data_IF_119052815630
#
_entry.id   IF_119052815630
#
_cell.length_a   1.000
_cell.length_b   1.000
_cell.length_c   1.000
_cell.angle_alpha   90.00
_cell.angle_beta   90.00
_cell.angle_gamma   90.00
#
_symmetry.space_group_name_H-M   'P 1'
#
loop_
_entity.id
_entity.type
_entity.pdbx_description
1 polymer ?
#
# COMPACT_ATOMS: atom_id res chain seq x y z
N UNK A 1 -3.59 14.59 21.51
CA UNK A 1 -2.38 13.66 19.90
C UNK A 1 -2.86 12.60 19.10
N UNK A 2 -4.49 12.01 19.49
CA UNK A 2 -4.78 10.60 18.66
C UNK A 2 -4.99 11.32 17.37
N UNK A 3 -4.85 12.04 16.49
CA UNK A 3 -5.58 12.25 15.08
C UNK A 3 -4.41 12.91 14.18
N UNK A 4 -3.06 12.92 14.18
CA UNK A 4 -1.90 12.52 13.41
C UNK A 4 -1.72 11.85 12.44
N UNK A 5 -2.14 10.97 13.03
CA UNK A 5 -1.89 9.35 12.09
C UNK A 5 -3.01 9.32 11.31
N UNK A 6 -4.14 9.63 11.48
CA UNK A 6 -4.95 9.49 10.45
C UNK A 6 -5.02 10.73 9.30
N UNK A 7 -4.77 11.75 9.67
CA UNK A 7 -4.30 12.67 8.90
C UNK A 7 -3.34 11.86 7.38
N UNK A 8 -2.15 11.64 8.13
CA UNK A 8 -1.39 10.60 7.35
C UNK A 8 -1.49 10.41 6.47
N UNK A 9 -2.28 9.22 7.28
CA UNK A 9 -3.42 8.13 5.95
C UNK A 9 -3.93 9.02 5.03
N UNK A 10 -5.06 9.86 5.68
CA UNK A 10 -5.48 10.52 4.43
C UNK A 10 -4.72 11.42 3.63
N UNK A 11 -3.71 11.53 3.87
CA UNK A 11 -2.87 12.67 2.71
C UNK A 11 -1.87 11.81 1.99
N UNK A 12 -1.83 10.50 2.26
CA UNK A 12 -1.43 9.52 1.58
C UNK A 12 -2.22 9.07 0.39
N UNK A 13 -3.13 8.66 0.72
CA UNK A 13 -4.27 8.35 0.03
C UNK A 13 -4.98 9.73 -1.15
N UNK A 14 -4.50 11.10 -0.32
CA UNK A 14 -5.33 11.96 -1.36
C UNK A 14 -4.02 12.41 -2.40
N UNK A 15 -2.85 12.17 -1.77
CA UNK A 15 -1.67 12.94 -2.28
C UNK A 15 -0.90 11.24 -3.57
N UNK A 16 -1.38 10.32 -3.44
CA UNK A 16 -0.56 9.05 -3.57
C UNK A 16 1.21 9.21 -2.97
N UNK A 17 1.06 9.84 -2.28
CA UNK A 17 2.37 10.24 -1.82
C UNK A 17 2.48 9.54 -0.16
N UNK A 18 4.00 9.05 0.42
CA UNK A 18 3.70 8.46 1.78
C UNK A 18 3.34 9.36 2.54
N UNK A 19 2.97 9.04 3.36
CA UNK A 19 2.27 9.63 4.72
C UNK A 19 3.40 9.59 5.75
N UNK A 20 3.56 10.29 6.36
CA UNK A 20 4.76 10.42 7.35
C UNK A 20 4.31 10.86 9.28
N UNK A 21 4.44 10.45 9.72
CA UNK A 21 3.80 10.29 11.14
C UNK A 21 4.90 10.43 12.16
N UNK A 22 5.58 11.24 12.84
CA UNK A 22 6.52 11.77 14.02
C UNK A 22 5.31 11.16 15.78
N UNK A 23 6.40 10.76 16.65
CA UNK A 23 5.61 10.31 17.70
C UNK A 23 7.06 9.84 18.60
N UNK A 24 6.24 10.23 19.85
CA UNK A 24 7.40 9.61 21.02
C UNK A 24 7.53 8.12 21.27
N UNK A 25 8.28 7.87 22.33
CA UNK A 25 8.39 6.70 22.65
C UNK A 25 6.91 6.32 23.85
N UNK A 26 7.16 4.59 24.08
CA UNK A 26 6.14 4.70 24.62
C UNK A 26 4.95 4.71 24.08
N UNK A 27 3.64 5.41 25.03
CA UNK A 27 2.93 5.68 24.73
C UNK A 27 2.48 6.50 23.92
N UNK A 28 3.31 7.17 23.10
CA UNK A 28 3.06 8.10 21.46
C UNK A 28 2.75 6.80 20.36
N UNK A 29 3.75 5.70 20.48
CA UNK A 29 3.52 4.58 19.88
C UNK A 29 2.47 3.89 19.81
N UNK A 30 2.29 3.68 21.09
CA UNK A 30 1.31 2.57 21.05
C UNK A 30 -0.54 3.05 20.96
N UNK A 31 -0.46 4.59 20.97
CA UNK A 31 -2.05 5.34 20.48
C UNK A 31 -1.99 5.22 19.35
N UNK A 32 -0.84 5.02 18.04
CA UNK A 32 -1.22 4.93 16.85
C UNK A 32 -1.29 3.71 16.51
N UNK A 33 -1.34 2.28 17.10
CA UNK A 33 -1.46 0.89 16.65
C UNK A 33 -2.60 0.44 15.65
N UNK A 34 -4.22 0.87 16.46
CA UNK A 34 -5.56 1.48 15.59
C UNK A 34 -5.11 1.73 14.37
N UNK A 35 -4.28 3.10 14.22
CA UNK A 35 -4.62 3.80 13.03
C UNK A 35 -3.07 3.22 12.14
N UNK A 36 -2.15 2.72 12.98
CA UNK A 36 -1.40 1.55 11.65
C UNK A 36 -2.01 0.87 11.07
N UNK A 37 -2.81 -0.08 11.57
CA UNK A 37 -3.61 -1.54 11.21
C UNK A 37 -4.32 -0.70 9.83
N UNK A 38 -5.41 -0.25 10.59
CA UNK A 38 -6.18 0.80 9.67
C UNK A 38 -5.53 1.05 7.91
N UNK A 39 -4.17 1.64 8.31
CA UNK A 39 -3.54 2.15 6.72
C UNK A 39 -3.22 0.81 6.82
N UNK A 40 -2.38 -0.11 7.49
CA UNK A 40 -2.17 -1.51 6.80
C UNK A 40 -3.18 -2.36 6.16
N UNK A 41 -4.36 -2.21 6.40
CA UNK A 41 -5.58 -2.50 5.48
C UNK A 41 -6.09 -2.28 4.32
N UNK A 42 -5.78 -0.96 4.43
CA UNK A 42 -6.20 0.49 3.38
C UNK A 42 -5.50 0.25 2.23
N UNK A 43 -4.10 -0.72 2.45
CA UNK A 43 -3.02 -0.50 1.70
C UNK A 43 -2.27 0.57 1.42
N UNK A 44 -2.22 1.43 2.10
CA UNK A 44 -1.95 2.99 2.26
C UNK A 44 -0.01 3.31 2.43
N UNK A 45 0.09 3.82 1.86
CA UNK A 45 1.85 4.34 2.15
C UNK A 45 2.19 4.92 3.32
N UNK A 46 2.79 4.43 4.48
CA UNK A 46 3.01 5.76 5.68
C UNK A 46 4.03 4.95 6.18
N UNK A 47 4.79 6.27 6.39
CA UNK A 47 6.54 5.85 7.36
C UNK A 47 5.53 6.35 8.85
N UNK A 48 5.74 5.61 9.73
CA UNK A 48 5.62 6.03 11.53
C UNK A 48 7.20 6.26 11.44
N UNK A 49 7.38 7.04 12.38
CA UNK A 49 8.84 7.30 13.24
C UNK A 49 8.82 7.91 14.50
N UNK A 50 9.07 6.44 15.84
CA UNK A 50 9.16 7.13 17.14
C UNK A 50 10.54 7.19 17.75
N UNK A 51 10.63 7.80 18.10
CA UNK A 51 11.86 8.07 19.44
C UNK A 51 11.66 6.81 20.45
N UNK A 52 13.15 6.32 20.50
CA UNK A 52 13.19 5.73 22.11
C UNK A 52 13.90 6.33 23.28
N UNK A 53 14.00 4.88 24.37
CA UNK A 53 14.55 5.88 25.21
C UNK A 53 16.10 5.62 24.78
N UNK A 54 17.19 6.06 25.29
CA UNK A 54 18.69 5.67 24.89
C UNK A 54 19.06 4.50 25.07
N UNK A 55 19.96 3.61 24.21
CA UNK A 55 20.71 2.60 23.98
C UNK A 55 21.23 2.15 25.52
N UNK A 56 21.73 2.82 26.42
CA UNK A 56 22.35 2.41 27.47
C UNK A 56 21.64 1.98 28.53
N UNK A 57 20.33 2.60 28.66
CA UNK A 57 19.31 2.56 29.61
C UNK A 57 17.85 1.73 28.87
N UNK A 58 18.23 0.73 27.55
CA UNK A 58 17.41 0.07 27.12
C UNK A 58 17.26 -1.36 27.54
N UNK A 59 16.35 -1.78 27.71
CA UNK A 59 15.67 -3.12 28.40
C UNK A 59 16.04 -2.71 30.26
N UNK A 60 16.55 -1.62 31.04
CA UNK A 60 16.54 -1.54 31.70
C UNK A 60 15.87 -0.81 32.88
N UNK A 61 14.27 -1.05 32.29
CA UNK A 61 13.20 -0.16 33.04
C UNK A 61 13.23 1.34 32.95
N UNK A 62 13.45 2.12 31.89
CA UNK A 62 13.69 3.22 31.38
C UNK A 62 11.97 3.88 31.00
N UNK A 63 11.87 4.92 31.80
CA UNK A 63 10.85 5.96 31.53
C UNK A 63 10.25 5.70 30.09
N UNK A 64 8.99 4.94 30.02
CA UNK A 64 8.60 4.51 28.47
C UNK A 64 9.40 3.96 27.98
N UNK A 65 10.14 3.19 27.88
CA UNK A 65 10.85 1.53 27.79
C UNK A 65 9.91 0.72 27.74
N UNK A 66 9.33 0.28 26.12
CA UNK A 66 8.64 -0.78 26.05
C UNK A 66 8.97 -1.68 24.82
N UNK A 67 8.50 -2.77 24.39
CA UNK A 67 8.96 -3.67 23.39
C UNK A 67 7.92 -2.79 21.72
N UNK A 68 8.75 -2.23 21.58
CA UNK A 68 8.10 -1.24 20.14
C UNK A 68 8.34 -2.10 19.32
N UNK A 69 9.73 -2.82 18.77
CA UNK A 69 9.62 -3.68 17.96
C UNK A 69 8.84 -5.12 17.53
N UNK A 70 8.02 -5.84 18.51
CA UNK A 70 7.13 -6.56 19.17
C UNK A 70 6.06 -6.21 18.68
N UNK A 71 5.86 -4.46 19.26
CA UNK A 71 4.21 -4.29 19.15
C UNK A 71 3.87 -4.14 17.57
N UNK A 72 4.95 -3.23 16.97
CA UNK A 72 4.88 -3.05 15.39
C UNK A 72 5.01 -3.62 14.22
N UNK A 73 5.97 -5.29 14.68
CA UNK A 73 6.17 -6.27 13.53
C UNK A 73 5.12 -6.75 13.09
N UNK A 74 3.83 -6.68 14.36
CA UNK A 74 2.20 -7.82 13.28
C UNK A 74 1.93 -6.20 12.63
N UNK A 75 1.54 -5.15 12.63
CA UNK A 75 0.73 -4.16 11.98
C UNK A 75 1.63 -3.32 11.45
N UNK A 76 3.12 -3.78 10.68
CA UNK A 76 3.52 -3.14 10.06
C UNK A 76 4.49 -3.92 8.83
N UNK A 77 4.38 -3.43 7.46
CA UNK A 77 5.02 -4.11 6.44
C UNK A 77 6.84 -4.18 6.89
N UNK A 78 7.33 -2.98 7.21
CA UNK A 78 8.38 -3.60 7.60
C UNK A 78 8.47 -2.59 9.22
N UNK A 79 9.41 -2.60 10.15
CA UNK A 79 9.64 -2.38 11.10
C UNK A 79 11.49 -2.54 11.87
N UNK A 80 11.90 -1.61 12.26
CA UNK A 80 13.61 -1.52 12.43
C UNK A 80 13.98 -0.59 13.22
N UNK A 81 14.81 -0.50 14.46
CA UNK A 81 15.87 0.69 15.22
C UNK A 81 16.88 0.71 14.69
N UNK A 82 17.13 1.40 14.51
CA UNK A 82 18.24 2.53 13.64
C UNK A 82 19.21 2.25 15.27
N UNK A 83 20.56 2.03 15.13
CA UNK A 83 22.17 2.09 16.07
C UNK A 83 22.45 3.02 16.04
N UNK A 84 22.80 3.84 14.73
CA UNK A 84 24.04 4.31 14.43
C UNK A 84 23.47 5.66 13.50
N UNK A 85 23.81 6.43 13.56
CA UNK A 85 23.72 7.81 12.60
C UNK A 85 24.07 7.78 11.66
N UNK A 86 24.92 6.65 10.94
CA UNK A 86 25.22 7.14 9.43
C UNK A 86 24.25 6.04 8.97
N UNK A 87 23.51 5.32 9.54
CA UNK A 87 22.16 4.43 8.91
C UNK A 87 20.95 4.75 8.92
N UNK A 88 20.43 6.31 9.67
CA UNK A 88 19.63 7.01 9.80
C UNK A 88 19.14 7.25 7.96
N UNK A 89 19.46 7.69 7.47
CA UNK A 89 19.40 8.39 5.99
C UNK A 89 19.28 6.91 5.14
N UNK A 90 20.14 6.11 5.30
CA UNK A 90 19.68 4.90 4.11
C UNK A 90 18.65 3.82 5.06
N UNK A 91 17.90 4.25 6.04
CA UNK A 91 16.85 3.34 6.40
C UNK A 91 15.70 3.59 6.48
N UNK A 92 15.58 4.93 6.31
CA UNK A 92 14.72 6.23 6.21
C UNK A 92 14.57 5.52 4.65
N UNK A 93 15.32 6.12 3.22
CA UNK A 93 15.23 5.48 2.20
C UNK A 93 14.55 4.21 1.94
N UNK A 94 15.29 3.47 2.23
CA UNK A 94 15.02 1.75 2.45
C UNK A 94 13.38 1.62 2.81
N UNK A 95 12.97 2.19 4.22
CA UNK A 95 11.75 2.29 4.71
C UNK A 95 10.76 2.94 3.53
N UNK A 96 11.27 4.12 2.98
CA UNK A 96 10.09 4.65 2.05
C UNK A 96 9.90 3.62 1.03
N UNK A 97 11.09 3.17 0.30
CA UNK A 97 10.77 2.23 -0.58
C UNK A 97 9.73 0.67 -0.63
N UNK A 98 10.12 0.57 0.64
CA UNK A 98 9.08 -0.42 1.06
C UNK A 98 7.93 -0.40 1.02
N UNK A 99 7.88 0.84 1.60
CA UNK A 99 6.33 1.44 2.22
C UNK A 99 5.82 1.42 0.23
N UNK A 100 6.09 1.93 -0.47
CA UNK A 100 5.61 2.01 -1.42
C UNK A 100 5.65 0.69 -2.80
N UNK A 101 6.63 0.32 -2.66
CA UNK A 101 6.48 -0.80 -3.48
C UNK A 101 5.83 -2.48 -3.19
N UNK A 102 5.51 -2.88 -4.62
CA UNK A 102 4.44 -3.84 -4.01
C UNK A 102 3.00 -3.56 -3.82
N UNK A 103 2.30 -4.15 -3.27
CA UNK A 103 1.32 -3.58 -2.01
C UNK A 103 1.96 -2.33 -1.67
N UNK A 104 1.29 -0.96 -1.24
CA UNK A 104 1.93 -0.31 -0.36
C UNK A 104 1.37 -0.10 1.37
N UNK A 105 1.69 -0.27 2.10
CA UNK A 105 1.10 -0.34 3.44
C UNK A 105 2.35 0.48 4.33
N UNK A 106 2.15 0.33 5.70
CA UNK A 106 3.00 1.36 6.62
C UNK A 106 4.20 0.58 7.40
N UNK A 107 5.37 1.28 7.48
CA UNK A 107 6.32 0.90 7.85
C UNK A 107 6.80 1.67 9.28
N UNK A 108 7.69 1.42 9.79
CA UNK A 108 8.05 1.25 11.57
C UNK A 108 9.58 1.65 11.47
N UNK A 109 10.19 3.36 11.69
CA UNK A 109 11.32 3.08 12.14
C UNK A 109 11.68 4.08 13.73
N UNK A 110 12.14 3.11 14.19
CA UNK A 110 12.55 3.43 15.47
C UNK A 110 13.94 3.83 15.80
N UNK A 111 13.95 5.28 15.99
CA UNK A 111 15.59 6.13 16.32
C UNK A 111 15.74 6.62 18.05
N UNK A 112 16.61 5.73 18.17
CA UNK A 112 17.10 6.20 19.48
C UNK A 112 17.15 7.72 19.81
N UNK A 113 16.93 8.12 21.31
CA UNK A 113 17.20 9.23 21.51
C UNK A 113 18.81 10.05 21.54
N UNK A 114 19.85 8.97 21.60
CA UNK A 114 20.81 9.18 21.67
C UNK A 114 21.88 8.98 20.44
N UNK A 115 21.10 8.21 19.23
CA UNK A 115 21.12 8.96 17.76
C UNK A 115 20.61 10.18 16.97
N UNK A 116 18.85 10.78 17.91
CA UNK A 116 19.05 11.66 17.34
C UNK A 116 19.83 13.12 17.61
N UNK A 117 20.37 12.98 18.83
CA UNK A 117 21.37 14.35 19.49
C UNK A 117 22.78 14.47 18.89
N UNK A 118 23.22 15.34 18.97
CA UNK A 118 24.86 15.69 18.58
C UNK A 118 25.57 14.68 19.89
N UNK A 119 26.85 14.79 19.33
CA UNK A 119 27.78 14.03 19.81
C UNK A 119 28.12 14.45 21.34
N UNK A 120 28.18 15.90 21.53
CA UNK A 120 28.24 16.58 22.40
C UNK A 120 27.41 16.58 23.39
N UNK A 121 25.76 16.38 23.30
CA UNK A 121 25.11 16.49 24.00
C UNK A 121 25.27 14.67 24.40
N UNK A 122 25.40 13.70 23.65
CA UNK A 122 25.73 12.47 24.01
C UNK A 122 26.34 12.23 24.55
N UNK A 123 27.92 12.78 24.45
CA UNK A 123 28.99 12.29 25.57
C UNK A 123 28.68 12.96 26.78
N UNK A 124 27.95 14.46 26.78
CA UNK A 124 27.59 14.54 28.45
C UNK A 124 27.13 13.51 29.21
N UNK A 125 25.68 13.32 28.38
CA UNK A 125 24.87 12.48 29.09
C UNK A 125 25.52 10.87 29.31
N UNK A 126 26.35 10.34 28.55
CA UNK A 126 26.78 8.81 28.67
C UNK A 126 27.94 9.05 30.14
N UNK A 127 29.24 9.83 29.73
CA UNK A 127 30.14 10.10 30.24
C UNK A 127 30.21 11.64 31.01
N UNK A 128 29.22 11.61 32.23
CA UNK A 128 29.19 12.71 32.75
C UNK A 128 30.56 12.97 33.79
N UNK A 129 31.65 14.08 33.32
CA UNK A 129 32.54 14.89 34.01
C UNK A 129 32.51 14.72 35.72
N UNK A 130 33.30 14.20 36.09
CA UNK A 130 33.36 14.00 37.90
C UNK A 130 33.27 13.08 38.07
N UNK A 131 32.58 11.80 37.34
CA UNK A 131 32.78 10.33 37.95
C UNK A 131 33.51 10.15 38.66
N UNK A 132 33.50 9.91 40.12
CA UNK A 132 34.49 8.90 40.59
C UNK A 132 34.50 7.68 40.71
N UNK A 133 34.44 6.79 40.08
CA UNK A 133 34.01 5.35 39.87
C UNK A 133 35.01 4.21 40.72
N UNK A 134 35.05 3.59 41.39
CA UNK A 134 35.53 2.59 42.34
C UNK A 134 35.92 1.22 41.72
N UNK A 135 37.53 1.30 42.02
CA UNK A 135 37.83 0.09 40.99
C UNK A 135 37.37 -1.23 41.56
N UNK A 136 37.54 -2.80 40.73
CA UNK A 136 37.88 -2.19 39.23
C UNK A 136 36.82 -2.42 38.12
N UNK A 137 35.23 -2.33 38.85
CA UNK A 137 34.05 -2.54 37.89
C UNK A 137 33.60 -0.87 37.56
N UNK A 138 33.97 0.17 37.98
CA UNK A 138 34.06 1.51 37.37
C UNK A 138 34.70 1.92 36.42
N UNK A 139 35.61 1.18 35.92
CA UNK A 139 36.75 1.78 34.52
C UNK A 139 36.33 0.71 33.46
N UNK A 140 35.63 -0.40 33.93
CA UNK A 140 35.27 -1.01 32.46
C UNK A 140 33.52 -0.18 32.29
N UNK A 141 32.74 0.26 33.42
CA UNK A 141 31.52 0.27 32.94
C UNK A 141 31.94 2.25 31.91
N UNK A 142 32.81 2.72 32.35
CA UNK A 142 33.31 3.74 31.83
C UNK A 142 33.69 3.70 30.42
N UNK A 143 34.61 2.50 30.31
CA UNK A 143 35.57 2.00 29.20
C UNK A 143 33.97 1.65 28.50
N UNK A 144 33.17 0.68 28.85
CA UNK A 144 31.98 0.68 27.74
C UNK A 144 31.51 1.34 27.25
N UNK A 145 30.70 2.82 27.74
CA UNK A 145 30.07 3.94 27.60
C UNK A 145 30.89 4.75 26.35
N UNK A 146 32.07 4.81 26.96
CA UNK A 146 32.95 5.35 25.02
C UNK A 146 32.74 4.49 24.47
N UNK A 147 33.06 3.04 24.53
CA UNK A 147 33.00 2.42 23.11
C UNK A 147 31.28 2.27 22.94
N UNK A 148 30.34 2.72 23.66
CA UNK A 148 29.13 2.67 22.98
C UNK A 148 28.81 4.32 22.21
N UNK A 149 29.73 4.93 22.55
CA UNK A 149 29.64 6.53 21.72
C UNK A 149 29.79 6.47 20.75
N UNK A 150 31.18 5.80 20.45
CA UNK A 150 32.39 5.17 19.37
C UNK A 150 31.58 4.67 18.57
N UNK A 151 30.36 3.83 18.91
CA UNK A 151 29.72 2.94 17.61
C UNK A 151 28.48 3.60 17.24
N UNK A 152 27.95 4.55 18.23
CA UNK A 152 26.57 5.25 17.83
C UNK A 152 26.93 6.03 16.71
N UNK A 153 28.26 7.04 16.48
CA UNK A 153 28.76 7.99 16.20
C UNK A 153 29.95 7.47 15.01
N UNK A 154 29.83 6.53 14.81
CA UNK A 154 31.34 5.77 14.26
C UNK A 154 31.10 6.23 12.68
N UNK A 155 32.03 6.67 12.02
CA UNK A 155 31.98 7.22 10.87
C UNK A 155 30.64 7.85 10.00
N UNK A 156 29.77 8.83 11.43
CA UNK A 156 28.55 9.49 10.78
C UNK A 156 28.93 10.65 10.22
N UNK A 157 30.30 11.58 10.40
CA UNK A 157 30.15 12.51 9.07
C UNK A 157 31.54 12.13 8.04
N UNK A 158 31.27 11.17 7.89
CA UNK A 158 32.24 11.05 6.61
C UNK A 158 32.46 12.17 5.43
N UNK A 159 33.39 12.78 4.25
CA UNK A 159 33.21 13.56 3.83
C UNK A 159 32.22 13.42 2.46
N UNK A 160 31.94 12.06 2.24
CA UNK A 160 30.64 11.68 1.39
C UNK A 160 29.42 12.07 1.47
N UNK A 161 29.29 13.16 2.93
CA UNK A 161 27.96 14.41 3.02
C UNK A 161 28.38 15.64 2.99
N UNK A 162 29.16 16.15 2.16
CA UNK A 162 29.49 17.59 2.18
C UNK A 162 28.26 18.58 1.74
N UNK A 163 27.92 19.30 2.33
CA UNK A 163 26.70 20.60 2.86
C UNK A 163 26.45 20.92 1.62
N UNK A 164 27.38 20.98 0.63
CA UNK A 164 27.37 21.37 -1.04
C UNK A 164 27.24 20.53 -2.11
N UNK A 165 27.26 19.08 -1.61
CA UNK A 165 26.46 18.16 -2.20
C UNK A 165 25.10 17.66 -1.73
N UNK A 166 24.25 18.83 -1.40
CA UNK A 166 22.85 18.64 -1.30
C UNK A 166 22.27 18.92 -2.45
N UNK A 167 23.38 18.88 -3.86
CA UNK A 167 22.03 18.49 -4.80
C UNK A 167 21.82 17.10 -5.24
N UNK A 168 20.51 17.14 -4.63
CA UNK A 168 19.25 16.38 -5.32
C UNK A 168 19.15 15.17 -5.41
N UNK A 169 20.60 14.20 -5.66
CA UNK A 169 20.67 13.32 -5.85
C UNK A 169 20.76 11.56 -4.81
N UNK A 170 21.87 11.95 -3.93
CA UNK A 170 21.72 11.36 -2.45
C UNK A 170 20.54 11.21 -1.95
N UNK A 171 20.14 11.87 -1.59
CA UNK A 171 18.42 12.22 -0.93
C UNK A 171 17.09 11.56 -1.45
N UNK A 172 17.38 11.29 -2.81
CA UNK A 172 16.69 11.18 -3.54
C UNK A 172 15.79 10.05 -3.12
N UNK A 173 14.58 9.83 -2.76
CA UNK A 173 13.79 7.80 -2.42
C UNK A 173 14.55 7.12 -3.56
N UNK A 174 14.43 6.03 -3.39
CA UNK A 174 14.49 5.22 -3.82
C UNK A 174 13.30 4.92 -4.90
N UNK A 175 13.67 4.27 -6.13
CA UNK A 175 12.44 3.93 -7.01
C UNK A 175 11.60 2.50 -6.36
N UNK A 176 10.32 2.49 -6.44
CA UNK A 176 9.45 1.42 -5.74
C UNK A 176 9.71 0.08 -6.49
N UNK A 177 9.43 -0.73 -6.01
CA UNK A 177 9.63 -1.87 -6.97
C UNK A 177 8.02 -2.10 -7.37
N UNK A 178 7.87 -2.46 -8.87
CA UNK A 178 6.39 -2.90 -8.84
C UNK A 178 6.25 -3.90 -9.56
N UNK A 179 5.34 -5.02 -9.35
CA UNK A 179 5.36 -6.09 -10.11
C UNK A 179 4.77 -5.89 -11.40
N UNK A 180 5.41 -6.88 -12.35
CA UNK A 180 5.03 -6.86 -13.67
C UNK A 180 4.53 -7.77 -14.44
N UNK A 181 3.52 -7.94 -15.09
CA UNK A 181 2.72 -9.18 -15.61
C UNK A 181 3.77 -9.91 -16.64
N UNK A 182 3.56 -11.77 -17.06
CA UNK A 182 4.15 -12.37 -17.94
C UNK A 182 3.44 -11.88 -19.43
N UNK A 183 4.24 -12.21 -20.69
CA UNK A 183 3.61 -11.45 -22.23
C UNK A 183 2.53 -13.07 -22.31
N UNK A 184 2.79 -13.89 -21.74
CA UNK A 184 2.27 -15.66 -21.77
C UNK A 184 0.63 -14.75 -21.29
N UNK A 185 0.75 -14.72 -19.79
CA UNK A 185 -0.56 -14.16 -18.60
C UNK A 185 -1.37 -13.23 -19.80
N UNK A 186 -0.50 -11.96 -20.46
CA UNK A 186 -1.44 -11.13 -21.15
C UNK A 186 -1.89 -11.64 -22.38
N UNK A 187 -1.45 -12.66 -23.24
CA UNK A 187 -1.60 -13.19 -24.38
C UNK A 187 -3.09 -13.99 -24.04
N UNK A 188 -2.87 -14.75 -23.24
CA UNK A 188 -4.09 -15.79 -22.35
C UNK A 188 -5.46 -14.92 -21.89
N UNK A 189 -4.90 -13.34 -21.23
CA UNK A 189 -5.90 -12.99 -21.15
C UNK A 189 -6.77 -12.35 -22.44
N UNK A 190 -5.98 -11.70 -23.30
CA UNK A 190 -6.34 -11.24 -24.64
C UNK A 190 -7.38 -12.38 -25.38
N UNK A 191 -6.80 -13.19 -25.44
CA UNK A 191 -7.80 -14.48 -25.96
C UNK A 191 -8.94 -14.50 -25.33
N UNK A 192 -8.63 -15.14 -23.86
CA UNK A 192 -10.02 -14.68 -23.41
C UNK A 192 -11.29 -13.70 -22.85
N UNK A 193 -10.26 -12.85 -23.74
CA UNK A 193 -12.04 -11.27 -23.82
C UNK A 193 -12.34 -11.17 -25.35
N UNK A 194 -11.27 -11.53 -26.11
CA UNK A 194 -11.67 -11.36 -27.63
C UNK A 194 -12.93 -12.55 -27.54
N UNK A 195 -13.21 -13.53 -27.32
CA UNK A 195 -13.73 -14.75 -26.82
C UNK A 195 -14.97 -14.52 -26.41
N UNK A 196 -15.01 -13.65 -24.93
CA UNK A 196 -15.99 -13.63 -24.30
C UNK A 196 -17.49 -12.64 -24.88
N UNK A 197 -18.34 -13.30 -24.73
CA UNK A 197 -20.06 -12.66 -24.65
C UNK A 197 -20.82 -11.76 -23.62
N UNK A 198 -20.24 -11.90 -22.63
CA UNK A 198 -20.60 -11.48 -21.56
C UNK A 198 -19.47 -10.70 -20.69
N UNK A 199 -18.53 -10.11 -20.69
CA UNK A 199 -17.38 -9.74 -19.89
C UNK A 199 -18.00 -8.62 -19.00
N UNK A 200 -17.46 -8.53 -17.90
CA UNK A 200 -17.63 -7.36 -16.65
C UNK A 200 -16.48 -7.48 -15.77
N UNK A 201 -15.68 -6.25 -15.67
CA UNK A 201 -14.94 -5.35 -15.17
C UNK A 201 -15.19 -5.71 -13.58
N UNK A 202 -14.61 -5.85 -12.43
CA UNK A 202 -14.50 -5.42 -10.98
C UNK A 202 -13.22 -4.61 -10.74
N UNK A 203 -13.31 -3.51 -10.29
CA UNK A 203 -12.21 -2.43 -10.17
C UNK A 203 -12.04 -2.31 -8.45
N UNK A 204 -11.05 -2.67 -8.07
CA UNK A 204 -10.65 -2.73 -6.07
C UNK A 204 -9.73 -1.06 -6.57
N UNK A 205 -9.60 -1.49 -4.61
CA UNK A 205 -8.55 -0.42 -4.78
C UNK A 205 -7.39 -0.01 -5.75
N UNK A 206 -6.62 -1.26 -5.49
CA UNK A 206 -4.90 -1.49 -6.12
C UNK A 206 -4.82 -0.37 -7.44
N UNK A 207 -6.22 -0.55 -8.12
CA UNK A 207 -6.08 0.66 -9.70
C UNK A 207 -6.04 1.81 -9.38
N UNK A 208 -6.05 2.50 -8.12
CA UNK A 208 -6.06 3.97 -8.11
C UNK A 208 -4.54 3.87 -7.36
N UNK A 209 -3.49 2.90 -7.55
CA UNK A 209 -2.11 3.26 -7.04
C UNK A 209 -1.37 3.63 -8.11
N UNK A 210 -0.12 4.56 -7.73
CA UNK A 210 0.63 4.63 -8.66
C UNK A 210 1.65 3.83 -9.53
N UNK A 211 2.04 3.94 -10.71
CA UNK A 211 2.09 4.81 -11.50
C UNK A 211 1.43 5.71 -12.30
N UNK A 212 0.06 4.87 -12.54
CA UNK A 212 -0.80 5.37 -13.41
C UNK A 212 -1.70 6.57 -13.19
N UNK A 213 -1.78 7.39 -13.98
CA UNK A 213 -3.04 8.26 -13.27
C UNK A 213 -4.50 7.75 -13.84
N UNK A 214 -5.39 8.31 -12.58
CA UNK A 214 -6.77 8.49 -12.56
C UNK A 214 -6.95 8.46 -14.02
N UNK A 215 -6.96 9.50 -14.73
CA UNK A 215 -7.20 9.86 -15.86
C UNK A 215 -6.95 9.19 -17.00
N UNK A 216 -6.04 8.72 -17.23
CA UNK A 216 -5.09 7.66 -18.16
C UNK A 216 -5.65 6.19 -18.13
N UNK A 217 -6.35 5.84 -16.67
CA UNK A 217 -6.76 4.34 -16.43
C UNK A 217 -8.51 4.71 -17.04
N UNK A 218 -9.62 5.99 -16.54
CA UNK A 218 -10.52 6.44 -16.73
C UNK A 218 -11.03 6.17 -18.59
N UNK A 219 -9.56 6.92 -19.23
CA UNK A 219 -9.68 6.69 -19.89
C UNK A 219 -9.74 5.07 -21.14
N UNK A 220 -8.68 4.29 -20.51
CA UNK A 220 -8.22 2.62 -20.90
C UNK A 220 -9.53 1.97 -20.42
N UNK A 221 -10.43 2.21 -19.44
CA UNK A 221 -11.78 1.67 -19.22
C UNK A 221 -13.00 2.15 -20.33
N UNK A 222 -12.88 3.13 -20.29
CA UNK A 222 -13.85 3.56 -21.35
C UNK A 222 -13.72 3.25 -22.90
N UNK A 223 -12.43 2.92 -23.17
CA UNK A 223 -11.81 2.57 -24.46
C UNK A 223 -12.31 0.68 -24.22
N UNK A 224 -11.79 0.24 -23.28
CA UNK A 224 -12.66 -1.67 -22.74
C UNK A 224 -14.17 -1.46 -23.10
N UNK A 225 -15.04 -0.48 -22.88
CA UNK A 225 -16.60 -0.78 -23.01
C UNK A 225 -17.36 -1.77 -22.43
N UNK A 226 -16.86 -2.39 -21.57
CA UNK A 226 -17.10 -3.58 -20.17
C UNK A 226 -17.89 -2.94 -19.54
N UNK A 227 -19.07 -3.65 -18.64
CA UNK A 227 -19.88 -3.42 -17.85
C UNK A 227 -18.73 -3.29 -16.15
N UNK A 228 -18.70 -2.28 -15.88
CA UNK A 228 -17.41 -2.24 -14.77
C UNK A 228 -18.13 -1.63 -13.46
N UNK A 229 -18.14 -2.19 -12.14
CA UNK A 229 -17.82 -1.97 -10.91
C UNK A 229 -16.89 -2.47 -9.95
N UNK A 230 -17.20 -0.74 -9.44
CA UNK A 230 -16.05 0.10 -8.80
C UNK A 230 -16.50 -0.40 -7.14
N UNK A 231 -14.85 -0.64 -6.73
CA UNK A 231 -15.06 -0.93 -4.95
C UNK A 231 -13.95 -0.33 -4.20
N UNK A 232 -14.21 0.08 -3.00
CA UNK A 232 -12.71 0.73 -2.27
C UNK A 232 -12.66 2.24 -3.13
N UNK A 233 -11.36 2.64 -3.15
CA UNK A 233 -10.68 3.31 -3.46
C UNK A 233 -11.06 3.82 -5.23
N UNK A 234 -11.25 2.75 -5.53
CA UNK A 234 -11.74 3.01 -7.00
C UNK A 234 -13.09 3.68 -7.30
N UNK A 235 -13.97 3.94 -6.59
CA UNK A 235 -15.47 4.51 -6.10
C UNK A 235 -15.05 5.79 -6.57
N UNK A 236 -15.94 6.63 -7.67
CA UNK A 236 -15.16 7.76 -7.88
C UNK A 236 -14.82 7.86 -9.21
N UNK A 237 -13.56 6.96 -9.61
CA UNK A 237 -13.06 6.75 -10.66
C UNK A 237 -13.89 6.85 -12.14
N UNK A 238 -15.35 6.56 -12.45
CA UNK A 238 -16.17 6.70 -13.11
C UNK A 238 -16.76 7.70 -12.71
N UNK A 239 -17.57 8.56 -13.64
CA UNK A 239 -18.85 9.84 -13.22
C UNK A 239 -19.62 9.14 -14.31
N UNK A 240 -21.16 9.26 -13.31
CA UNK A 240 -22.05 9.58 -14.81
C UNK A 240 -22.05 10.55 -15.33
N UNK A 241 -21.31 11.92 -15.17
CA UNK A 241 -21.33 12.62 -16.23
C UNK A 241 -20.31 12.28 -17.74
N UNK A 242 -19.31 11.18 -17.34
CA UNK A 242 -18.36 10.98 -18.36
C UNK A 242 -19.48 9.71 -19.38
N UNK A 243 -20.52 8.80 -18.31
CA UNK A 243 -21.03 7.88 -19.28
C UNK A 243 -22.21 9.10 -20.23
N UNK A 244 -22.66 10.23 -20.35
CA UNK A 244 -23.08 10.91 -20.59
C UNK A 244 -22.52 11.63 -21.98
N UNK A 245 -20.62 12.27 -21.94
CA UNK A 245 -19.91 12.98 -22.67
C UNK A 245 -19.51 12.01 -23.54
N UNK A 246 -19.06 10.51 -23.16
CA UNK A 246 -19.11 9.32 -24.00
C UNK A 246 -19.98 8.49 -24.45
N UNK A 247 -21.30 9.05 -24.55
CA UNK A 247 -22.45 7.92 -24.77
C UNK A 247 -22.06 6.56 -24.59
N UNK A 248 -21.16 6.17 -23.71
CA UNK A 248 -20.86 4.97 -23.04
C UNK A 248 -21.40 4.63 -21.60
N UNK A 249 -22.80 4.15 -21.12
CA UNK A 249 -22.85 3.95 -19.90
C UNK A 249 -22.44 2.49 -19.22
N UNK A 250 -21.34 2.25 -19.48
CA UNK A 250 -20.54 1.16 -18.61
C UNK A 250 -20.48 1.29 -16.84
N UNK A 251 -20.79 2.07 -16.50
CA UNK A 251 -20.30 2.36 -15.10
C UNK A 251 -22.33 1.23 -14.38
N UNK A 252 -21.77 0.69 -13.36
CA UNK A 252 -22.69 -0.03 -12.59
C UNK A 252 -22.63 0.00 -11.13
N UNK A 253 -23.83 -0.11 -10.20
CA UNK A 253 -23.53 -0.05 -8.94
C UNK A 253 -24.41 -0.90 -7.83
N UNK A 254 -25.77 -1.00 -8.71
CA UNK A 254 -27.05 -2.14 -7.53
C UNK A 254 -26.75 -3.42 -8.09
N UNK A 255 -26.79 -3.35 -9.61
CA UNK A 255 -27.04 -5.19 -10.50
C UNK A 255 -25.61 -6.08 -10.41
N UNK A 256 -24.40 -6.20 -9.41
CA UNK A 256 -23.02 -6.66 -8.86
C UNK A 256 -23.96 -8.23 -9.17
N UNK A 257 -24.35 -8.59 -7.99
CA UNK A 257 -24.60 -10.04 -7.89
C UNK A 257 -25.14 -10.58 -8.88
N UNK A 258 -26.03 -9.69 -9.46
CA UNK A 258 -26.86 -10.33 -11.17
C UNK A 258 -25.88 -10.84 -12.15
N UNK A 259 -24.44 -9.67 -12.22
CA UNK A 259 -24.17 -9.49 -13.45
C UNK A 259 -22.95 -10.44 -13.11
N UNK A 260 -22.69 -10.73 -11.91
CA UNK A 260 -21.47 -11.83 -11.70
C UNK A 260 -22.01 -13.00 -11.86
N UNK A 261 -23.62 -13.40 -11.96
CA UNK A 261 -23.97 -14.78 -12.07
C UNK A 261 -24.25 -14.96 -13.67
N UNK A 262 -24.69 -14.06 -14.38
CA UNK A 262 -24.41 -13.84 -15.86
C UNK A 262 -23.45 -13.80 -17.08
N UNK A 263 -22.36 -13.70 -16.17
CA UNK A 263 -21.06 -13.21 -17.15
C UNK A 263 -20.56 -14.38 -17.52
N UNK A 264 -19.98 -14.38 -18.28
CA UNK A 264 -18.98 -15.59 -18.90
C UNK A 264 -17.81 -15.07 -18.40
N UNK A 265 -17.06 -13.99 -18.91
CA UNK A 265 -15.42 -13.48 -18.08
C UNK A 265 -15.65 -12.48 -17.39
N UNK A 266 -15.22 -12.40 -15.98
CA UNK A 266 -14.94 -11.54 -15.11
C UNK A 266 -13.47 -11.08 -14.70
N UNK A 267 -13.19 -10.16 -14.73
CA UNK A 267 -11.97 -9.36 -14.60
C UNK A 267 -12.00 -8.74 -13.45
N UNK A 268 -11.20 -9.61 -12.55
CA UNK A 268 -10.91 -8.84 -11.67
C UNK A 268 -9.96 -7.88 -11.12
N UNK A 269 -9.47 -6.40 -11.17
CA UNK A 269 -8.52 -5.98 -10.66
C UNK A 269 -8.29 -5.22 -9.95
N UNK A 270 -6.82 -5.50 -8.85
CA UNK A 270 -7.20 -5.02 -7.78
C UNK A 270 -8.47 -4.84 -6.38
N UNK A 271 -8.70 -5.96 -6.74
CA UNK A 271 -9.51 -6.31 -5.25
C UNK A 271 -9.64 -8.06 -4.72
N UNK A 272 -8.81 -8.08 -3.78
CA UNK A 272 -8.80 -9.54 -3.25
C UNK A 272 -10.30 -9.95 -2.67
N UNK A 273 -10.66 -11.22 -3.46
CA UNK A 273 -11.63 -12.15 -3.29
C UNK A 273 -12.22 -12.45 -1.92
N UNK A 274 -12.41 -11.37 -0.85
CA UNK A 274 -13.01 -11.24 -0.05
C UNK A 274 -14.67 -11.32 0.69
N UNK A 275 -14.74 -10.85 2.10
CA UNK A 275 -16.42 -11.09 2.09
C UNK A 275 -17.43 -10.15 1.40
N UNK A 276 -16.30 -8.91 1.24
CA UNK A 276 -17.46 -7.74 -0.23
C UNK A 276 -17.70 -8.56 -1.40
N UNK A 277 -17.14 -9.74 -1.18
CA UNK A 277 -18.04 -9.84 -3.15
C UNK A 277 -18.09 -11.47 -2.28
N UNK A 278 -18.51 -11.91 -1.79
CA UNK A 278 -19.00 -12.89 -0.70
C UNK A 278 -17.57 -14.58 -1.05
N UNK A 279 -17.13 -13.96 -0.79
CA UNK A 279 -15.81 -15.06 -0.86
C UNK A 279 -15.54 -15.85 -2.07
N UNK A 280 -16.17 -15.37 -3.48
CA UNK A 280 -16.44 -16.21 -4.58
C UNK A 280 -17.84 -16.84 -4.94
N UNK A 281 -18.95 -17.03 -3.92
CA UNK A 281 -19.78 -17.60 -3.98
C UNK A 281 -20.70 -17.07 -4.81
N UNK A 282 -20.29 -16.07 -5.16
CA UNK A 282 -21.66 -15.17 -6.12
C UNK A 282 -21.18 -15.84 -7.74
N UNK A 283 -20.16 -16.10 -7.86
CA UNK A 283 -19.78 -16.23 -9.36
C UNK A 283 -20.10 -17.47 -9.87
N UNK A 284 -20.22 -17.31 -11.20
CA UNK A 284 -20.54 -18.18 -12.36
C UNK A 284 -19.54 -19.18 -12.36
N UNK A 285 -20.15 -19.99 -12.40
CA UNK A 285 -18.85 -21.77 -12.16
C UNK A 285 -18.53 -21.82 -13.35
N UNK A 286 -19.42 -21.39 -14.41
CA UNK A 286 -18.64 -21.48 -16.10
C UNK A 286 -18.07 -20.54 -16.63
N UNK A 287 -17.93 -19.60 -15.46
CA UNK A 287 -17.09 -18.30 -16.38
C UNK A 287 -15.50 -18.62 -16.25
N UNK A 288 -15.20 -18.11 -16.97
CA UNK A 288 -13.29 -17.91 -17.10
C UNK A 288 -13.18 -16.19 -15.99
N UNK A 289 -12.49 -16.33 -15.30
CA UNK A 289 -11.83 -15.01 -14.48
C UNK A 289 -10.27 -14.98 -14.15
N UNK A 290 -10.04 -13.63 -14.90
CA UNK A 290 -9.03 -13.12 -14.68
C UNK A 290 -8.53 -12.43 -13.76
N UNK A 291 -7.43 -12.58 -13.30
CA UNK A 291 -7.45 -12.02 -11.76
C UNK A 291 -6.27 -11.15 -11.60
N UNK A 292 -6.13 -10.19 -11.51
CA UNK A 292 -4.88 -9.12 -11.51
C UNK A 292 -5.03 -7.98 -9.96
N UNK A 293 -3.90 -8.47 -9.45
CA UNK A 293 -3.14 -8.05 -7.97
C UNK A 293 -1.86 -7.77 -7.97
N UNK A 294 -1.67 -6.70 -7.20
CA UNK A 294 0.23 -6.80 -7.24
C UNK A 294 0.52 -7.36 -5.80
N UNK A 295 -0.41 -8.21 -5.06
CA UNK A 295 0.05 -9.40 -3.70
C UNK A 295 -0.06 -10.59 -4.26
N UNK A 296 0.41 -11.29 -4.54
CA UNK A 296 0.25 -13.07 -4.43
C UNK A 296 -0.57 -13.54 -3.63
N UNK A 297 -0.61 -13.30 -2.60
CA UNK A 297 -1.46 -13.89 -1.31
C UNK A 297 -2.86 -13.41 -1.63
N UNK A 298 -2.80 -12.26 -1.72
CA UNK A 298 -4.45 -11.65 -2.56
C UNK A 298 -5.15 -12.32 -4.04
N UNK A 299 -4.22 -12.66 -4.65
CA UNK A 299 -4.44 -14.01 -5.71
C UNK A 299 -5.11 -15.27 -5.17
N UNK A 300 -4.79 -15.46 -4.14
CA UNK A 300 -4.56 -16.55 -4.26
C UNK A 300 -5.83 -16.48 -2.71
N UNK A 301 -6.27 -15.90 -2.34
CA UNK A 301 -7.23 -15.38 -1.24
C UNK A 301 -8.63 -15.84 -1.83
N UNK A 302 -8.95 -17.13 -0.92
CA UNK A 302 -10.20 -17.83 -0.97
C UNK A 302 -9.97 -18.53 -2.39
N UNK A 303 -9.00 -19.02 -3.04
CA UNK A 303 -9.21 -19.77 -4.30
C UNK A 303 -9.37 -20.72 -4.01
N UNK A 304 -10.13 -22.23 -4.79
CA UNK A 304 -10.21 -23.58 -4.97
C UNK A 304 -10.98 -24.04 -4.04
N UNK A 305 -11.85 -22.98 -3.62
CA UNK A 305 -13.00 -23.10 -2.68
C UNK A 305 -14.16 -23.23 -3.52
N UNK A 306 -14.23 -21.59 -3.53
CA UNK A 306 -15.55 -21.50 -4.54
C UNK A 306 -15.48 -20.52 -5.73
N UNK A 307 -14.30 -20.31 -5.82
CA UNK A 307 -13.72 -20.10 -7.62
C UNK A 307 -12.37 -20.45 -7.44
N UNK A 308 -12.06 -20.42 -8.80
CA UNK A 308 -10.57 -20.43 -9.67
C UNK A 308 -10.12 -19.48 -10.44
N UNK A 309 -9.00 -18.88 -10.46
CA UNK A 309 -8.48 -18.02 -11.61
C UNK A 309 -8.38 -18.82 -12.65
N UNK A 310 -8.75 -18.62 -14.16
CA UNK A 310 -8.34 -18.84 -15.18
C UNK A 310 -6.58 -18.76 -15.98
N UNK A 311 -6.84 -16.77 -15.09
CA UNK A 311 -5.59 -16.00 -15.32
C UNK A 311 -5.40 -15.61 -14.14
N UNK A 312 -4.18 -16.06 -13.39
CA UNK A 312 -3.83 -15.51 -12.25
C UNK A 312 -2.68 -14.36 -13.09
N UNK A 313 -2.95 -12.81 -12.61
CA UNK A 313 -1.52 -12.14 -13.32
C UNK A 313 -1.33 -11.30 -12.00
N UNK A 314 -0.06 -11.17 -11.63
CA UNK A 314 1.10 -10.60 -10.26
C UNK A 314 1.72 -9.80 -10.96
N UNK A 315 0.66 -8.00 -11.21
CA UNK A 315 0.94 -6.97 -11.31
C UNK A 315 0.66 -6.03 -11.00
N UNK A 316 1.07 -4.48 -11.32
CA UNK A 316 0.27 -3.55 -11.40
C UNK A 316 -1.07 -3.95 -11.88
N UNK A 317 -2.19 -3.47 -11.63
CA UNK A 317 -3.47 -3.83 -12.32
C UNK A 317 -3.77 -2.51 -13.24
N UNK A 318 -3.43 -1.15 -12.91
CA UNK A 318 -3.45 -0.15 -14.26
C UNK A 318 -2.92 -0.09 -15.15
N UNK A 319 -1.62 -0.64 -15.32
CA UNK A 319 -0.69 -0.85 -15.93
C UNK A 319 -1.19 -2.24 -16.85
N UNK A 320 -1.88 -3.04 -16.57
CA UNK A 320 -2.19 -4.09 -16.71
C UNK A 320 -3.32 -3.53 -17.83
N UNK A 321 -4.50 -2.60 -17.23
CA UNK A 321 -5.63 -2.04 -18.21
C UNK A 321 -5.50 -1.16 -19.02
N UNK A 322 -4.40 -0.55 -19.16
CA UNK A 322 -3.87 0.27 -19.88
C UNK A 322 -3.19 -0.26 -20.63
N UNK A 323 -2.76 -0.83 -21.02
CA UNK A 323 -1.67 -1.57 -21.86
C UNK A 323 -2.89 -2.84 -22.68
N UNK A 324 -4.10 -3.35 -21.91
CA UNK A 324 -4.88 -4.02 -22.20
C UNK A 324 -5.72 -3.25 -23.22
N UNK A 325 -6.27 -1.80 -22.72
CA UNK A 325 -6.79 -0.97 -23.88
C UNK A 325 -6.56 -0.60 -24.77
N UNK A 326 -5.31 -0.71 -24.88
CA UNK A 326 -4.01 -0.32 -26.24
C UNK A 326 -3.97 -2.00 -26.74
N UNK A 327 -4.14 -2.69 -26.54
CA UNK A 327 -4.50 -3.57 -27.56
C UNK A 327 -5.49 -3.96 -28.77
N UNK A 328 -5.19 -4.10 -30.02
CA UNK A 328 -5.65 -4.26 -31.53
C UNK A 328 -6.82 -5.12 -31.47
N UNK A 329 -6.47 -6.46 -30.84
CA UNK A 329 -7.32 -7.74 -30.52
C UNK A 329 -8.29 -6.79 -29.70
N UNK A 330 -7.86 -6.16 -28.33
CA UNK A 330 -9.08 -5.44 -27.74
C UNK A 330 -10.29 -4.82 -28.02
N UNK A 331 -9.52 -4.11 -28.74
CA UNK A 331 -10.21 -3.05 -29.33
C UNK A 331 -11.05 -3.41 -30.76
N UNK A 332 -10.74 -4.41 -30.78
CA UNK A 332 -11.91 -5.55 -31.86
C UNK A 332 -12.69 -5.63 -31.45
N UNK A 333 -12.99 -6.39 -30.30
CA UNK A 333 -13.90 -7.43 -29.64
C UNK A 333 -15.26 -6.13 -29.59
N UNK A 334 -16.31 -6.75 -30.35
CA UNK A 334 -17.69 -6.41 -30.09
C UNK A 334 -18.01 -7.18 -29.12
N UNK A 335 -18.66 -6.78 -27.74
CA UNK A 335 -19.48 -7.17 -26.76
C UNK A 335 -21.33 -6.70 -27.01
N UNK A 336 -22.05 -8.20 -27.09
CA UNK A 336 -23.21 -8.08 -27.09
C UNK A 336 -24.08 -7.08 -26.33
N UNK A 337 -24.95 -6.29 -27.06
CA UNK A 337 -25.42 -4.98 -26.20
C UNK A 337 -26.61 -5.78 -25.24
N UNK A 338 -27.34 -6.07 -25.82
CA UNK A 338 -28.21 -7.07 -24.95
C UNK A 338 -27.55 -7.45 -23.63
N UNK A 339 -26.79 -7.76 -23.51
CA UNK A 339 -25.99 -7.67 -22.04
C UNK A 339 -26.38 -6.60 -21.33
N UNK A 340 -25.76 -5.90 -21.43
CA UNK A 340 -25.68 -4.39 -20.77
C UNK A 340 -26.76 -3.63 -20.89
N UNK A 341 -27.48 -3.59 -21.80
CA UNK A 341 -29.38 -3.68 -21.70
C UNK A 341 -29.98 -3.87 -20.80
N UNK A 342 -29.76 -5.23 -20.49
CA UNK A 342 -30.77 -5.71 -19.45
C UNK A 342 -30.18 -5.78 -17.97
N UNK A 343 -28.64 -5.18 -18.05
CA UNK A 343 -27.78 -4.94 -16.51
C UNK A 343 -28.87 -3.46 -16.39
N UNK A 344 -28.60 -2.73 -17.32
CA UNK A 344 -29.20 -1.74 -17.28
C UNK A 344 -30.47 -1.35 -16.80
N UNK A 345 -31.46 -2.21 -17.56
CA UNK A 345 -33.07 -2.38 -16.88
C UNK A 345 -33.14 -2.46 -15.60
N UNK A 346 -32.42 -3.77 -14.97
CA UNK A 346 -31.89 -4.11 -14.03
C UNK A 346 -31.35 -3.30 -12.27
N UNK A 347 -30.52 -2.28 -13.34
CA UNK A 347 -30.13 -1.24 -12.30
C UNK A 347 -31.35 -0.19 -12.15
N UNK A 348 -31.77 0.10 -13.12
CA UNK A 348 -32.98 1.00 -13.02
C UNK A 348 -33.96 0.64 -12.19
N UNK A 349 -34.37 -0.57 -11.93
CA UNK A 349 -35.73 -1.05 -11.27
C UNK A 349 -35.17 -1.26 -9.90
N UNK A 350 -33.88 -1.41 -9.48
CA UNK A 350 -33.51 -1.06 -8.34
C UNK A 350 -33.20 -0.38 -7.90
N UNK A 351 -33.21 0.92 -8.39
CA UNK A 351 -32.83 2.22 -8.13
C UNK A 351 -33.73 2.51 -7.77
N UNK A 352 -35.38 2.63 -8.74
CA UNK A 352 -36.36 2.85 -8.38
C UNK A 352 -37.17 2.25 -7.14
N UNK A 353 -36.99 0.73 -6.92
CA UNK A 353 -37.20 0.34 -5.22
C UNK A 353 -36.39 1.04 -4.39
N UNK A 354 -35.19 1.76 -4.42
CA UNK A 354 -34.32 2.52 -2.96
C UNK A 354 -34.91 3.57 -3.27
N UNK A 355 -35.18 3.97 -4.18
CA UNK A 355 -36.00 5.88 -3.98
C UNK A 355 -37.28 5.64 -3.41
N UNK A 356 -38.17 4.28 -3.51
CA UNK A 356 -39.55 4.12 -3.16
C UNK A 356 -39.21 3.62 -1.26
N UNK A 357 -38.55 3.35 -0.97
CA UNK A 357 -37.82 2.81 0.58
C UNK A 357 -37.31 3.88 1.43
N UNK A 358 -36.89 4.75 0.56
CA UNK A 358 -36.51 5.50 1.64
C UNK A 358 -37.45 6.79 1.60
#
# INVERSE_FOLDING_TARGET
MKFYFYAADAMARLTGKVGIALVTSGPGLTNTITAVENAHLAESPLLLISGSAPLVQHNRGALQDIDHAGLMKTVTKYSKKVFTVRDIVPEIKKAIKIALSGVPGPVFLEIPYDVLYSYEHVKQALVPSGTSVSFPMGNISLWRRECQLNDIFHNAWTDKYSYDDFKDTYYAPLPPSIPKYSRCQFKKAEELIVNAKKPMLVLGSQVMLPPVKAEELKEAVLKLNMPTFMSGMARGLLSDKDSEQTNKNIQFRFVRKQALKEADLIIIAGLPVDFRIGFGRGFNPKAKIIAVNRSQDALNMNTDIYWNPTVKVHSDCAIFLNDLSKSEKVAKAEFPAEFVANLRKLELEEKDKLANSS
#
